data_IF_104327688360
#
_entry.id   IF_104327688360
#
_cell.length_a   1.000
_cell.length_b   1.000
_cell.length_c   1.000
_cell.angle_alpha   90.00
_cell.angle_beta   90.00
_cell.angle_gamma   90.00
#
_symmetry.space_group_name_H-M   'P 1'
#
loop_
_entity.id
_entity.type
_entity.pdbx_description
1 polymer ?
#
# COMPACT_ATOMS: atom_id res chain seq x y z
N UNK A 1 -9.29 -7.40 -8.53
CA UNK A 1 -7.94 -7.79 -8.47
C UNK A 1 -7.88 -8.50 -7.18
N UNK A 2 -8.17 -8.60 -6.01
CA UNK A 2 -8.05 -9.74 -5.32
C UNK A 2 -8.70 -11.27 -5.73
N UNK A 3 -9.49 -10.83 -6.43
CA UNK A 3 -9.85 -12.38 -6.97
C UNK A 3 -8.83 -13.04 -8.23
N UNK A 4 -8.54 -12.15 -8.85
CA UNK A 4 -7.53 -12.34 -9.77
C UNK A 4 -6.08 -12.75 -9.21
N UNK A 5 -5.60 -12.62 -8.45
CA UNK A 5 -4.39 -12.70 -7.70
C UNK A 5 -5.09 -14.47 -6.82
N UNK A 6 -5.53 -14.73 -6.41
CA UNK A 6 -6.46 -16.00 -5.76
C UNK A 6 -6.25 -17.00 -6.75
N UNK A 7 -6.49 -16.65 -8.32
CA UNK A 7 -6.71 -17.32 -9.18
C UNK A 7 -5.62 -17.58 -9.65
N UNK A 8 -4.72 -16.69 -9.55
CA UNK A 8 -3.41 -16.90 -10.14
C UNK A 8 -2.14 -17.81 -9.04
N UNK A 9 -2.51 -17.41 -7.83
CA UNK A 9 -1.65 -18.24 -6.82
C UNK A 9 -2.16 -19.94 -6.69
N UNK A 10 -2.98 -20.13 -7.43
CA UNK A 10 -3.75 -21.35 -7.29
C UNK A 10 -3.86 -22.37 -8.65
N UNK A 11 -2.63 -22.17 -9.11
CA UNK A 11 -2.52 -22.57 -10.58
C UNK A 11 -2.25 -24.30 -10.49
N UNK A 12 -2.00 -25.33 -11.27
CA UNK A 12 -2.08 -26.54 -11.37
C UNK A 12 -1.05 -27.49 -10.51
N UNK A 13 0.02 -26.45 -10.80
CA UNK A 13 1.02 -27.02 -10.09
C UNK A 13 1.89 -25.89 -8.67
N UNK A 14 0.52 -25.16 -8.57
CA UNK A 14 0.66 -24.43 -7.04
C UNK A 14 2.00 -23.54 -7.11
N UNK A 15 2.97 -23.31 -8.31
CA UNK A 15 3.62 -22.18 -8.33
C UNK A 15 2.70 -21.20 -9.49
N UNK A 16 2.41 -19.87 -8.93
CA UNK A 16 2.13 -18.79 -9.35
C UNK A 16 2.74 -17.14 -9.40
N UNK A 17 3.11 -16.67 -10.12
CA UNK A 17 3.30 -15.02 -9.75
C UNK A 17 2.08 -14.01 -9.91
N UNK A 18 1.87 -13.01 -9.06
CA UNK A 18 0.75 -12.24 -9.17
C UNK A 18 1.55 -10.58 -8.94
N UNK A 19 0.56 -9.80 -8.78
CA UNK A 19 0.64 -8.34 -8.43
C UNK A 19 -0.27 -8.05 -7.79
N UNK A 20 0.41 -6.84 -6.42
CA UNK A 20 -1.06 -6.37 -6.01
C UNK A 20 -0.74 -5.11 -5.28
N UNK A 21 -0.93 -4.23 -4.36
CA UNK A 21 -0.80 -3.54 -3.46
C UNK A 21 -0.06 -4.15 -2.34
N UNK A 22 0.70 -3.44 -1.48
CA UNK A 22 1.48 -4.10 -0.32
C UNK A 22 0.64 -4.31 0.72
N UNK A 23 -0.27 -3.59 1.09
CA UNK A 23 -1.75 -3.69 2.09
C UNK A 23 -2.58 -5.17 1.85
N UNK A 24 -3.04 -5.51 1.07
CA UNK A 24 -3.44 -5.96 0.55
C UNK A 24 -3.01 -7.48 0.19
N UNK A 25 -1.16 -7.51 0.00
CA UNK A 25 -0.55 -8.55 -0.34
C UNK A 25 -0.24 -9.25 1.56
N UNK A 26 0.11 -8.12 2.29
CA UNK A 26 -0.04 -8.51 3.61
C UNK A 26 -1.22 -9.13 4.45
N UNK A 27 -2.30 -8.31 3.90
CA UNK A 27 -3.87 -9.46 4.53
C UNK A 27 -3.88 -10.95 4.45
N UNK A 28 -2.82 -11.43 2.79
CA UNK A 28 -3.45 -12.59 2.17
C UNK A 28 -2.20 -13.56 3.12
N UNK A 29 -1.06 -12.86 3.16
CA UNK A 29 0.47 -13.52 3.61
C UNK A 29 -0.16 -13.82 5.22
N UNK A 30 -0.58 -13.40 6.01
CA UNK A 30 -1.40 -13.61 7.07
C UNK A 30 -2.01 -15.34 7.33
N UNK A 31 -2.67 -16.06 6.03
CA UNK A 31 -2.97 -16.91 5.96
C UNK A 31 -2.16 -17.93 5.25
N UNK A 32 -0.77 -17.56 5.19
CA UNK A 32 0.53 -18.62 5.46
C UNK A 32 0.69 -19.18 3.79
N UNK A 33 -0.10 -19.11 2.71
CA UNK A 33 0.07 -19.63 1.25
C UNK A 33 0.98 -18.53 0.31
N UNK A 34 1.14 -17.17 0.81
CA UNK A 34 1.32 -16.28 -0.02
C UNK A 34 2.94 -15.53 0.46
N UNK A 35 4.07 -15.43 -0.56
CA UNK A 35 5.11 -14.95 -0.02
C UNK A 35 5.49 -13.12 -0.82
N UNK A 36 5.92 -12.35 -0.29
CA UNK A 36 6.39 -11.14 -1.05
C UNK A 36 7.76 -11.28 -1.61
N UNK A 37 7.82 -11.01 -2.35
CA UNK A 37 9.51 -11.35 -3.44
C UNK A 37 10.07 -9.47 -3.25
N UNK A 38 11.52 -9.83 -2.49
CA UNK A 38 12.44 -9.01 -2.59
C UNK A 38 12.43 -8.84 -4.67
N UNK A 39 12.89 -7.26 -4.62
CA UNK A 39 13.43 -6.92 -6.14
C UNK A 39 14.56 -6.35 -5.56
N UNK A 40 15.20 -6.61 -6.60
CA UNK A 40 17.40 -6.07 -6.30
C UNK A 40 17.52 -6.26 -5.07
N UNK A 41 17.05 -7.47 -4.65
CA UNK A 41 17.25 -7.74 -2.88
C UNK A 41 16.94 -6.55 -2.34
N UNK A 42 15.92 -6.37 -2.30
CA UNK A 42 15.08 -4.87 -1.87
C UNK A 42 13.70 -5.33 -1.22
N UNK A 43 13.39 -5.83 0.43
CA UNK A 43 12.18 -6.45 0.87
C UNK A 43 11.59 -5.57 0.69
N UNK A 44 9.74 -5.29 0.67
CA UNK A 44 9.16 -4.62 0.56
C UNK A 44 8.49 -4.59 2.26
N UNK A 45 8.93 -3.88 2.95
CA UNK A 45 8.95 -3.42 4.20
C UNK A 45 8.58 -2.35 3.70
N UNK A 46 7.94 -2.15 5.47
CA UNK A 46 7.26 0.26 5.10
C UNK A 46 8.58 0.83 5.30
N UNK A 47 9.22 0.43 6.04
CA UNK A 47 11.00 1.19 5.58
C UNK A 47 11.41 1.48 3.87
N UNK A 48 11.69 0.17 3.73
CA UNK A 48 12.50 0.29 2.23
C UNK A 48 11.26 0.95 1.39
N UNK A 49 9.91 1.11 1.58
CA UNK A 49 8.55 1.53 0.90
C UNK A 49 9.09 3.39 1.12
N UNK A 50 8.94 3.14 2.39
CA UNK A 50 8.95 5.01 2.70
C UNK A 50 9.91 5.91 1.74
N UNK A 51 11.60 5.22 2.02
CA UNK A 51 12.58 5.43 1.40
C UNK A 51 13.10 5.16 -0.40
N UNK A 52 11.75 4.94 -0.70
CA UNK A 52 11.60 4.54 -2.38
C UNK A 52 13.18 3.59 -2.71
N UNK A 53 13.87 2.67 -1.27
CA UNK A 53 14.31 1.84 -1.71
C UNK A 53 13.77 0.32 -2.72
N UNK A 54 12.35 0.43 -2.76
CA UNK A 54 12.12 -0.82 -3.23
C UNK A 54 11.83 0.13 -4.80
N UNK A 55 11.93 -0.88 -6.01
CA UNK A 55 11.87 -0.02 -6.88
C UNK A 55 10.82 0.28 -7.69
N UNK A 56 9.56 -0.19 -6.88
CA UNK A 56 8.07 -0.31 -7.66
C UNK A 56 7.65 0.60 -6.29
N UNK A 57 7.18 1.87 -6.42
CA UNK A 57 6.33 2.04 -5.31
C UNK A 57 5.35 3.26 -5.82
N UNK A 58 3.85 3.46 -5.45
CA UNK A 58 3.33 3.88 -5.96
C UNK A 58 1.90 4.91 -4.69
N UNK A 59 2.05 6.00 -4.89
CA UNK A 59 1.70 7.26 -3.95
C UNK A 59 -0.04 7.50 -4.35
N UNK A 60 -0.81 7.13 -3.12
CA UNK A 60 -2.05 7.51 -2.88
C UNK A 60 -2.11 9.45 -2.86
N UNK A 61 -3.19 9.95 -3.52
CA UNK A 61 -3.10 11.37 -3.87
C UNK A 61 -4.73 12.01 -3.37
N UNK A 62 -4.41 12.70 -2.29
CA UNK A 62 -6.24 13.49 -2.00
C UNK A 62 -5.96 14.79 -3.63
N UNK A 63 -7.39 14.59 -3.71
CA UNK A 63 -7.61 15.19 -5.09
C UNK A 63 -8.93 16.59 -4.84
N UNK A 64 -8.55 17.71 -5.06
CA UNK A 64 -9.45 18.85 -4.11
C UNK A 64 -9.89 19.47 -5.85
N UNK A 65 -11.07 20.21 -5.66
CA UNK A 65 -11.75 20.96 -6.65
C UNK A 65 -10.68 22.17 -6.87
N UNK A 66 -9.90 22.09 -8.10
CA UNK A 66 -9.51 23.95 -8.12
C UNK A 66 -10.68 24.92 -8.26
N UNK A 67 -9.74 25.91 -6.87
CA UNK A 67 -10.84 27.05 -6.50
C UNK A 67 -11.51 26.72 -5.22
N UNK A 68 -11.53 25.47 -5.02
CA UNK A 68 -12.79 25.46 -3.74
C UNK A 68 -12.41 26.39 -2.60
N UNK A 69 -13.39 26.76 -1.89
CA UNK A 69 -13.60 27.34 -1.26
C UNK A 69 -14.32 27.24 0.39
N UNK A 70 -14.26 25.80 0.65
CA UNK A 70 -14.68 25.10 1.61
C UNK A 70 -13.51 25.07 2.49
N UNK A 71 -13.44 25.70 4.03
CA UNK A 71 -12.26 25.41 4.52
C UNK A 71 -12.02 24.17 5.23
N UNK A 72 -13.10 23.10 5.26
CA UNK A 72 -12.91 22.17 6.29
C UNK A 72 -12.57 21.18 4.92
N UNK A 73 -12.63 21.31 4.14
CA UNK A 73 -11.41 20.30 2.70
C UNK A 73 -10.10 20.69 3.20
N UNK A 74 -9.59 22.29 3.36
CA UNK A 74 -8.13 22.34 4.03
C UNK A 74 -7.96 21.62 5.22
N UNK A 75 -8.99 21.51 5.81
CA UNK A 75 -8.56 21.25 7.46
C UNK A 75 -8.36 19.59 7.61
N UNK A 76 -9.36 19.14 6.81
CA UNK A 76 -9.21 17.31 6.54
C UNK A 76 -7.81 17.37 5.97
N UNK A 77 -7.18 17.51 5.17
CA UNK A 77 -6.02 17.97 4.57
C UNK A 77 -4.49 17.51 6.11
N UNK A 78 -4.93 18.84 6.13
CA UNK A 78 -3.96 18.90 7.60
C UNK A 78 -3.98 17.98 8.35
N UNK A 79 -4.94 18.31 8.85
CA UNK A 79 -5.28 16.63 9.60
C UNK A 79 -4.38 15.17 8.87
N UNK A 80 -4.83 15.02 8.01
CA UNK A 80 -4.40 13.48 7.06
C UNK A 80 -2.89 13.76 6.88
N UNK A 81 -2.04 14.90 6.71
CA UNK A 81 -0.85 15.06 6.89
C UNK A 81 0.05 15.56 7.94
N UNK A 82 -0.97 15.37 9.15
CA UNK A 82 -0.52 15.75 10.72
C UNK A 82 0.21 14.66 11.04
N UNK A 83 1.03 14.64 12.72
CA UNK A 83 1.36 13.39 12.88
C UNK A 83 0.65 12.75 13.16
N UNK A 84 -0.75 12.62 14.00
CA UNK A 84 -1.28 11.96 13.88
C UNK A 84 -2.32 10.98 12.52
N UNK A 85 -2.75 11.96 12.06
CA UNK A 85 -3.20 11.78 11.07
C UNK A 85 -2.32 10.06 9.91
N UNK A 86 -0.63 10.73 9.86
CA UNK A 86 -0.07 9.61 9.77
C UNK A 86 0.24 8.68 10.68
N UNK A 87 -0.01 8.64 11.82
CA UNK A 87 0.10 7.58 12.54
C UNK A 87 -1.06 6.74 12.32
N UNK A 88 -1.95 7.15 12.20
CA UNK A 88 -3.15 6.39 11.77
C UNK A 88 -3.31 5.82 10.42
N UNK A 89 -2.71 6.43 9.66
CA UNK A 89 -2.13 5.70 8.33
C UNK A 89 -1.30 4.30 8.44
N UNK A 90 -0.21 4.76 8.77
CA UNK A 90 0.59 3.83 9.82
C UNK A 90 -0.21 2.13 10.42
N UNK A 91 -1.04 2.62 11.35
CA UNK A 91 -1.84 1.39 11.91
C UNK A 91 -2.66 0.86 11.08
N UNK A 92 -3.05 1.52 9.98
CA UNK A 92 -4.15 0.78 9.64
C UNK A 92 -3.36 -0.14 8.47
N UNK A 93 -2.13 -0.16 8.33
CA UNK A 93 -1.54 -0.85 7.23
C UNK A 93 -0.59 0.06 5.84
N UNK A 94 -0.78 1.22 5.86
CA UNK A 94 -0.25 1.75 4.72
C UNK A 94 0.66 2.30 5.35
N UNK A 95 1.76 3.02 4.50
CA UNK A 95 3.33 3.42 4.45
C UNK A 95 2.80 4.79 4.81
N UNK A 96 2.98 6.11 5.93
CA UNK A 96 3.07 6.96 5.77
C UNK A 96 4.10 8.08 5.54
N UNK A 97 3.68 8.93 4.99
CA UNK A 97 4.61 9.92 4.20
C UNK A 97 5.45 10.22 4.69
#
# INVERSE_FOLDING_TARGET
>A
MGEEIKGNFFGPFGASLGFSFRFYVEELTKHGHIKMLELNGVYPNKENVQNEAYPIVSNFYAVTRKGETNPNVQKVLDFVLSPTGQDIIEEVGYVKK
#
